data_IF_347906773210
#
_entry.id   IF_347906773210
#
_cell.length_a   1.000
_cell.length_b   1.000
_cell.length_c   1.000
_cell.angle_alpha   90.00
_cell.angle_beta   90.00
_cell.angle_gamma   90.00
#
_symmetry.space_group_name_H-M   'P 1'
#
loop_
_entity.id
_entity.type
_entity.pdbx_description
1 polymer ?
#
# COMPACT_ATOMS: atom_id res chain seq x y z
N UNK A 1 21.14 -11.06 16.23
CA UNK A 1 22.30 -9.64 14.78
C UNK A 1 22.01 -9.82 13.24
N UNK A 2 21.79 -11.22 12.97
CA UNK A 2 21.96 -11.45 11.56
C UNK A 2 20.22 -10.89 10.35
N UNK A 3 19.31 -11.48 11.44
CA UNK A 3 17.85 -10.95 10.78
C UNK A 3 17.55 -9.99 10.76
N UNK A 4 18.36 -8.71 12.08
CA UNK A 4 18.36 -7.64 11.96
C UNK A 4 18.93 -6.97 11.16
N UNK A 5 19.94 -6.86 10.60
CA UNK A 5 20.92 -6.28 9.61
C UNK A 5 20.10 -6.68 8.12
N UNK A 6 19.34 -7.99 7.78
CA UNK A 6 18.29 -8.53 6.51
C UNK A 6 17.12 -7.57 6.88
N UNK A 7 16.54 -7.49 7.42
CA UNK A 7 15.15 -6.52 7.49
C UNK A 7 15.66 -5.12 6.91
N UNK A 8 16.15 -4.17 7.75
CA UNK A 8 16.84 -3.24 7.58
C UNK A 8 17.68 -3.16 6.12
N UNK A 9 18.03 -3.86 5.63
CA UNK A 9 18.70 -3.81 4.30
C UNK A 9 17.80 -3.82 3.17
N UNK A 10 16.94 -5.07 3.68
CA UNK A 10 15.89 -4.76 2.49
C UNK A 10 14.88 -3.88 2.47
N UNK A 11 14.70 -3.20 3.11
CA UNK A 11 14.39 -2.23 3.51
C UNK A 11 14.76 -0.58 2.18
N UNK A 12 16.62 -0.39 3.06
CA UNK A 12 17.26 0.60 2.54
C UNK A 12 17.14 0.31 0.64
N UNK A 13 17.03 -1.14 0.47
CA UNK A 13 17.22 -1.54 -1.12
C UNK A 13 15.50 -1.26 -1.77
N UNK A 14 14.88 -1.85 -0.94
CA UNK A 14 13.55 -1.72 -1.70
C UNK A 14 12.76 -0.39 -1.80
N UNK A 15 12.88 0.49 -0.66
CA UNK A 15 12.25 1.67 -0.83
C UNK A 15 13.19 2.58 -1.57
N UNK A 16 14.41 3.09 -2.35
CA UNK A 16 14.73 3.52 -3.25
C UNK A 16 14.53 3.21 -4.37
N UNK A 17 14.34 1.58 -4.72
CA UNK A 17 13.90 1.15 -6.00
C UNK A 17 11.89 1.31 -6.15
N UNK A 18 11.68 1.39 -5.28
CA UNK A 18 10.46 1.55 -4.98
C UNK A 18 9.94 3.53 -5.58
N UNK A 19 10.81 4.22 -5.16
CA UNK A 19 10.62 5.39 -4.70
C UNK A 19 10.90 6.02 -6.33
N UNK A 20 12.36 5.56 -7.03
CA UNK A 20 12.63 5.78 -8.01
C UNK A 20 11.40 5.21 -9.37
N UNK A 21 10.76 4.20 -9.18
CA UNK A 21 10.13 4.00 -10.18
C UNK A 21 8.55 4.70 -9.96
N UNK A 22 8.32 4.32 -9.06
CA UNK A 22 6.89 4.88 -8.86
C UNK A 22 6.62 6.20 -7.96
N UNK A 23 7.52 7.20 -8.15
CA UNK A 23 7.56 8.52 -7.44
C UNK A 23 8.11 9.14 -8.44
N UNK A 24 9.80 8.93 -8.78
CA UNK A 24 10.59 9.88 -9.95
C UNK A 24 9.88 9.34 -11.14
N UNK A 25 9.77 8.66 -11.27
CA UNK A 25 9.87 8.11 -12.92
C UNK A 25 8.32 8.25 -13.25
N UNK A 26 7.04 7.70 -12.51
CA UNK A 26 6.07 7.95 -13.11
C UNK A 26 4.99 9.20 -12.75
N UNK A 27 5.35 9.43 -11.54
CA UNK A 27 4.48 10.97 -11.08
C UNK A 27 5.54 11.87 -11.57
N UNK A 28 6.62 12.28 -11.62
CA UNK A 28 7.92 13.27 -11.61
C UNK A 28 8.05 13.31 -13.72
N UNK A 29 9.29 12.14 -13.39
CA UNK A 29 9.57 12.53 -15.16
C UNK A 29 8.64 11.87 -16.19
N UNK A 30 7.52 10.99 -16.61
CA UNK A 30 6.93 11.17 -17.43
C UNK A 30 6.01 12.23 -17.93
N UNK A 31 5.48 12.61 -16.70
CA UNK A 31 4.26 13.90 -16.54
C UNK A 31 5.12 15.02 -16.92
N UNK A 32 6.58 15.54 -17.02
CA UNK A 32 7.50 16.54 -16.96
C UNK A 32 8.10 16.16 -18.74
N UNK A 33 8.00 15.67 -19.09
CA UNK A 33 8.11 15.15 -20.74
C UNK A 33 6.48 14.77 -21.69
N UNK A 34 6.11 15.16 -20.81
CA UNK A 34 3.89 15.27 -21.11
C UNK A 34 4.04 13.82 -21.60
N UNK A 35 4.60 12.68 -21.44
CA UNK A 35 4.53 10.99 -21.95
C UNK A 35 2.74 10.79 -22.23
N UNK A 36 1.95 10.37 -22.78
CA UNK A 36 0.60 9.88 -23.10
C UNK A 36 0.19 8.90 -21.51
N UNK A 37 -0.43 9.19 -21.45
CA UNK A 37 -1.47 8.71 -20.22
C UNK A 37 -1.17 7.00 -20.20
N UNK A 38 -1.89 6.54 -21.39
CA UNK A 38 -1.60 4.95 -21.59
C UNK A 38 -0.32 4.24 -21.32
N UNK A 39 1.19 5.32 -22.17
CA UNK A 39 2.57 4.61 -21.90
C UNK A 39 2.68 4.75 -20.66
N UNK A 40 2.29 5.63 -19.69
CA UNK A 40 3.01 5.73 -18.15
C UNK A 40 2.13 5.00 -17.42
N UNK A 41 0.38 4.35 -17.36
CA UNK A 41 0.20 3.75 -16.86
C UNK A 41 0.60 2.21 -16.97
N UNK A 42 0.76 2.01 -18.19
CA UNK A 42 1.28 0.84 -18.84
C UNK A 42 2.65 -0.12 -17.78
N UNK A 43 3.52 0.87 -17.96
CA UNK A 43 4.57 0.91 -17.18
C UNK A 43 4.62 0.84 -15.88
N UNK A 44 3.83 1.58 -15.09
CA UNK A 44 3.38 1.23 -13.45
C UNK A 44 2.48 0.21 -13.47
N UNK A 45 1.99 -0.23 -13.94
CA UNK A 45 1.35 -1.71 -13.90
C UNK A 45 2.12 -2.43 -13.95
N UNK A 46 3.06 -2.85 -14.69
CA UNK A 46 4.28 -3.78 -14.98
C UNK A 46 5.34 -3.65 -14.03
N UNK A 47 5.39 -2.71 -13.98
CA UNK A 47 6.30 -2.77 -12.67
C UNK A 47 5.75 -2.70 -11.57
N UNK A 48 4.53 -2.48 -10.82
CA UNK A 48 3.76 -3.46 -9.88
C UNK A 48 3.99 -4.52 -9.74
N UNK A 49 3.96 -5.50 -11.22
CA UNK A 49 4.06 -6.91 -11.33
C UNK A 49 5.56 -7.33 -10.92
N UNK A 50 6.28 -6.41 -11.32
CA UNK A 50 7.82 -6.63 -11.44
C UNK A 50 8.29 -6.53 -10.10
N UNK A 51 8.11 -5.71 -9.68
CA UNK A 51 8.69 -5.17 -7.85
C UNK A 51 7.32 -6.24 -6.98
N UNK A 52 6.96 -6.41 -6.85
CA UNK A 52 5.67 -7.35 -6.54
C UNK A 52 6.38 -8.76 -6.52
N UNK A 53 6.15 -9.00 -7.61
CA UNK A 53 6.83 -10.85 -7.77
C UNK A 53 7.95 -10.74 -7.48
N UNK A 54 9.24 -9.84 -7.18
CA UNK A 54 10.84 -9.68 -6.54
C UNK A 54 10.14 -9.60 -5.11
N UNK A 55 9.25 -9.05 -4.88
CA UNK A 55 9.21 -8.67 -3.09
C UNK A 55 7.99 -9.86 -2.78
N UNK A 56 7.28 -11.08 -3.44
CA UNK A 56 7.20 -12.26 -2.92
C UNK A 56 7.97 -13.08 -2.96
N UNK A 57 8.81 -13.03 -3.74
CA UNK A 57 9.92 -14.30 -3.60
C UNK A 57 11.01 -13.74 -2.44
N UNK A 58 11.71 -12.48 -2.27
CA UNK A 58 12.25 -11.88 -1.43
C UNK A 58 11.70 -12.34 0.17
N UNK A 59 10.17 -11.96 0.33
CA UNK A 59 9.56 -12.31 1.39
C UNK A 59 8.54 -13.56 1.09
N UNK A 60 9.39 -14.74 0.90
CA UNK A 60 8.71 -16.07 0.90
C UNK A 60 8.27 -16.62 2.36
N UNK A 61 9.42 -16.41 2.32
CA UNK A 61 9.29 -17.03 4.02
C UNK A 61 8.15 -16.66 5.10
N UNK A 62 8.35 -14.78 5.20
CA UNK A 62 7.82 -14.64 6.04
C UNK A 62 6.07 -14.78 5.43
N UNK A 63 6.06 -14.62 3.93
CA UNK A 63 4.14 -15.20 3.42
C UNK A 63 3.86 -16.32 3.71
N UNK A 64 5.05 -17.44 3.40
CA UNK A 64 4.57 -18.96 4.13
C UNK A 64 4.39 -19.38 5.61
N UNK A 65 4.94 -18.50 6.44
CA UNK A 65 4.61 -18.22 7.85
C UNK A 65 3.23 -18.09 7.95
N UNK A 66 3.09 -17.08 7.26
CA UNK A 66 1.93 -16.06 7.08
C UNK A 66 0.53 -16.80 7.16
N UNK A 67 0.66 -17.68 5.97
CA UNK A 67 -0.42 -18.66 5.45
C UNK A 67 -0.39 -19.88 6.27
N UNK A 68 0.85 -20.59 6.91
CA UNK A 68 0.70 -21.64 7.98
C UNK A 68 -0.25 -20.78 8.86
N UNK A 69 -0.41 -20.03 9.93
CA UNK A 69 -1.06 -19.46 10.70
C UNK A 69 -2.41 -18.93 10.04
N UNK A 70 -2.78 -19.48 9.25
CA UNK A 70 -4.44 -19.51 8.49
C UNK A 70 -4.87 -21.16 9.40
N UNK A 71 -4.07 -22.33 9.33
CA UNK A 71 -4.77 -23.44 10.13
C UNK A 71 -4.12 -23.36 10.97
N UNK A 72 -3.35 -22.70 11.61
CA UNK A 72 -2.77 -23.18 13.23
C UNK A 72 -3.57 -22.04 13.74
N UNK A 73 -4.17 -21.01 13.78
CA UNK A 73 -4.94 -20.06 14.20
C UNK A 73 -6.03 -19.63 13.42
N UNK A 74 -6.86 -20.10 12.73
CA UNK A 74 -7.67 -19.89 11.89
C UNK A 74 -8.82 -18.84 12.47
N UNK A 75 -9.31 -18.64 13.97
CA UNK A 75 -10.07 -18.08 14.39
C UNK A 75 -9.46 -16.69 14.63
N UNK A 76 -8.16 -16.60 15.02
CA UNK A 76 -7.74 -15.55 15.54
C UNK A 76 -7.52 -14.44 14.30
N UNK A 77 -6.73 -15.53 13.42
CA UNK A 77 -6.45 -15.30 11.92
C UNK A 77 -7.86 -14.02 10.98
N UNK A 78 -8.54 -14.56 11.49
CA UNK A 78 -10.07 -14.48 11.06
C UNK A 78 -10.21 -12.82 11.31
N UNK A 79 -10.43 -13.34 12.80
CA UNK A 79 -11.15 -12.08 13.60
C UNK A 79 -10.07 -10.70 13.52
N UNK A 80 -8.65 -10.98 13.52
CA UNK A 80 -8.13 -9.48 13.58
C UNK A 80 -7.91 -9.29 12.13
N UNK A 81 -8.05 -9.85 10.78
CA UNK A 81 -8.51 -9.93 9.45
C UNK A 81 -9.78 -8.63 9.22
N UNK A 82 -10.99 -9.24 10.45
CA UNK A 82 -12.23 -8.33 9.97
C UNK A 82 -12.00 -7.47 10.95
N UNK A 83 -11.71 -7.47 12.51
CA UNK A 83 -11.58 -6.63 13.31
C UNK A 83 -10.59 -5.53 12.46
N UNK A 84 -9.64 -5.60 11.87
CA UNK A 84 -8.46 -4.61 11.15
C UNK A 84 -9.44 -3.88 9.96
N UNK A 85 -10.22 -4.13 9.37
CA UNK A 85 -10.67 -4.18 7.92
C UNK A 85 -12.19 -3.17 8.31
N UNK A 86 -13.06 -3.64 9.55
CA UNK A 86 -13.70 -2.80 9.66
C UNK A 86 -12.87 -1.74 10.37
N UNK A 87 -12.05 -1.76 11.36
CA UNK A 87 -11.80 -0.37 12.21
C UNK A 87 -10.81 0.19 10.43
N UNK A 88 -10.16 -0.17 9.83
CA UNK A 88 -9.75 0.62 8.91
C UNK A 88 -10.81 1.41 7.69
N UNK A 89 -12.31 0.72 7.91
CA UNK A 89 -13.13 1.36 7.03
C UNK A 89 -13.93 2.61 8.23
N UNK A 90 -14.04 2.68 9.44
CA UNK A 90 -14.28 3.57 10.59
C UNK A 90 -12.97 5.11 10.70
N UNK A 91 -11.96 3.95 10.75
CA UNK A 91 -11.06 5.14 11.51
C UNK A 91 -10.82 5.98 9.72
N UNK A 92 -10.32 5.60 8.81
CA UNK A 92 -9.97 6.37 7.44
C UNK A 92 -10.87 7.29 7.21
N UNK A 93 -12.41 6.85 7.24
CA UNK A 93 -13.42 7.73 7.11
C UNK A 93 -13.53 8.87 7.79
N UNK A 94 -13.38 8.29 9.15
CA UNK A 94 -13.43 9.76 10.25
C UNK A 94 -11.88 10.67 10.11
N UNK A 95 -10.77 10.09 9.07
CA UNK A 95 -9.70 10.71 8.96
C UNK A 95 -9.79 11.98 7.42
N UNK A 96 -11.03 11.58 6.80
CA UNK A 96 -11.22 11.78 5.62
C UNK A 96 -12.41 12.98 5.96
N UNK A 97 -13.02 13.36 7.04
CA UNK A 97 -13.92 14.49 7.71
C UNK A 97 -13.21 15.94 7.84
N UNK A 98 -12.11 16.20 7.88
CA UNK A 98 -11.47 17.03 8.01
C UNK A 98 -11.91 18.20 6.06
N UNK A 99 -10.98 17.05 5.55
CA UNK A 99 -11.33 17.46 3.81
C UNK A 99 -12.48 17.50 3.47
N UNK A 100 -13.79 16.88 3.87
CA UNK A 100 -14.86 17.13 3.38
C UNK A 100 -15.50 17.82 4.30
N UNK A 101 -15.16 18.55 5.18
CA UNK A 101 -15.57 20.07 5.73
C UNK A 101 -15.30 20.96 5.07
N UNK A 102 -14.27 20.95 4.54
CA UNK A 102 -13.18 22.28 4.03
C UNK A 102 -13.97 22.54 2.24
N UNK A 103 -13.54 21.36 1.70
CA UNK A 103 -13.83 21.48 0.58
C UNK A 103 -14.77 19.45 -0.08
N UNK A 104 -16.22 20.11 0.08
CA UNK A 104 -17.02 18.47 -0.22
C UNK A 104 -16.86 17.91 -1.64
N UNK A 105 -16.66 19.28 -2.27
CA UNK A 105 -16.37 18.65 -3.80
C UNK A 105 -15.35 18.69 -4.42
N UNK A 106 -13.85 18.51 -3.06
CA UNK A 106 -12.67 18.09 -3.86
C UNK A 106 -12.52 16.60 -4.09
N UNK A 107 -12.05 16.01 -5.49
CA UNK A 107 -11.65 14.84 -5.29
C UNK A 107 -9.82 15.41 -5.53
N UNK A 108 -9.01 13.73 -4.85
CA UNK A 108 -8.03 13.72 -4.51
C UNK A 108 -7.36 13.65 -6.64
N UNK A 109 -6.03 14.26 -6.68
CA UNK A 109 -5.59 14.26 -7.92
C UNK A 109 -5.50 12.51 -8.15
N UNK A 110 -5.05 11.79 -7.13
CA UNK A 110 -5.07 9.99 -6.96
C UNK A 110 -6.35 9.39 -7.35
N UNK A 111 -7.50 10.24 -6.83
CA UNK A 111 -8.73 9.05 -7.02
C UNK A 111 -8.78 9.86 -8.67
N UNK A 112 -8.85 11.06 -8.95
CA UNK A 112 -9.29 11.77 -10.27
C UNK A 112 -7.88 10.39 -11.30
N UNK A 113 -6.74 10.42 -11.25
CA UNK A 113 -6.40 9.45 -11.61
C UNK A 113 -6.79 7.99 -12.23
N UNK A 114 -7.26 7.66 -10.81
CA UNK A 114 -7.47 6.26 -10.92
C UNK A 114 -8.84 6.29 -11.85
N UNK A 115 -10.13 7.51 -11.67
CA UNK A 115 -11.32 7.30 -12.54
C UNK A 115 -10.99 7.43 -13.60
N UNK A 116 -9.88 7.90 -14.40
CA UNK A 116 -9.58 8.58 -15.60
C UNK A 116 -9.32 6.73 -16.34
N UNK A 117 -8.63 6.08 -15.38
CA UNK A 117 -8.49 4.25 -15.99
C UNK A 117 -9.33 3.74 -16.54
N UNK A 118 -10.82 3.96 -16.13
CA UNK A 118 -12.17 3.51 -16.49
C UNK A 118 -12.34 3.27 -17.96
N UNK A 119 -12.67 2.10 -18.51
CA UNK A 119 -12.48 1.61 -19.98
C UNK A 119 -11.60 1.86 -20.97
N UNK A 120 -10.40 2.13 -20.45
CA UNK A 120 -8.83 2.68 -21.35
C UNK A 120 -8.16 1.44 -21.26
N UNK A 121 -7.96 0.33 -20.19
CA UNK A 121 -7.05 -0.65 -19.68
C UNK A 121 -7.88 -1.78 -20.01
N UNK A 122 -7.14 -2.73 -20.29
CA UNK A 122 -7.99 -4.17 -20.11
C UNK A 122 -7.83 -4.53 -18.57
N UNK A 123 -9.58 -4.79 -18.45
CA UNK A 123 -9.93 -5.10 -17.10
C UNK A 123 -9.04 -6.52 -16.06
N UNK A 124 -8.65 -7.48 -16.85
CA UNK A 124 -7.69 -8.64 -15.89
C UNK A 124 -6.45 -7.77 -15.56
N UNK A 125 -5.67 -6.95 -16.73
CA UNK A 125 -4.49 -6.49 -16.58
C UNK A 125 -4.56 -5.15 -15.41
N UNK A 126 -5.87 -4.37 -15.35
CA UNK A 126 -5.83 -3.54 -14.37
C UNK A 126 -5.90 -3.95 -12.74
N UNK A 127 -6.68 -4.94 -13.19
CA UNK A 127 -7.33 -5.99 -11.36
C UNK A 127 -5.93 -7.12 -11.25
N UNK A 128 -5.33 -7.05 -12.12
CA UNK A 128 -3.78 -7.95 -11.81
C UNK A 128 -2.28 -7.37 -11.02
N UNK A 129 -3.13 -6.17 -11.83
CA UNK A 129 -1.48 -4.98 -11.67
C UNK A 129 -2.06 -3.89 -10.55
N UNK A 130 -3.13 -3.17 -10.60
CA UNK A 130 -2.65 -2.25 -9.78
C UNK A 130 -3.58 -3.03 -8.29
N UNK A 131 -4.60 -3.80 -8.65
CA UNK A 131 -5.70 -4.18 -7.35
C UNK A 131 -4.91 -5.54 -6.11
N UNK A 132 -4.05 -6.30 -6.97
CA UNK A 132 -3.01 -7.12 -6.53
C UNK A 132 -1.75 -6.85 -6.87
N UNK A 133 -1.07 -6.64 -7.52
CA UNK A 133 0.23 -6.74 -6.92
C UNK A 133 1.33 -5.32 -7.01
N UNK A 134 -0.13 -4.04 -7.09
CA UNK A 134 -0.15 -2.95 -6.54
C UNK A 134 0.66 -3.20 -4.75
N UNK A 135 -1.01 -3.84 -4.00
CA UNK A 135 -1.02 -3.96 -2.91
C UNK A 135 0.15 -4.55 -2.23
N UNK A 136 0.43 -5.62 -3.19
CA UNK A 136 1.66 -6.60 -2.64
C UNK A 136 2.89 -5.82 -2.53
N UNK A 137 3.05 -5.20 -3.92
CA UNK A 137 4.45 -3.99 -3.72
C UNK A 137 4.68 -3.35 -2.45
N UNK A 138 3.43 -2.19 -2.43
CA UNK A 138 3.64 -1.63 -1.06
C UNK A 138 3.61 -2.21 0.11
N UNK A 139 2.87 -3.37 0.14
CA UNK A 139 2.95 -4.08 1.68
C UNK A 139 4.25 -4.43 2.16
N UNK A 140 4.94 -5.14 0.55
CA UNK A 140 6.36 -5.77 0.87
C UNK A 140 7.80 -4.41 1.66
N UNK A 141 7.45 -3.50 1.01
CA UNK A 141 8.33 -2.16 0.83
C UNK A 141 7.90 -1.43 2.07
N UNK A 142 6.71 -0.82 2.52
CA UNK A 142 6.43 -0.09 3.62
C UNK A 142 6.18 -0.75 5.06
N UNK A 143 5.58 -2.51 5.03
CA UNK A 143 5.06 -2.90 5.97
C UNK A 143 6.54 -4.20 6.27
N UNK A 144 6.21 -4.92 5.64
CA UNK A 144 7.53 -5.98 5.96
C UNK A 144 8.93 -5.73 5.52
N UNK A 145 8.82 -5.32 4.90
CA UNK A 145 10.37 -4.37 4.74
C UNK A 145 11.56 -3.48 6.51
N UNK A 146 10.31 -2.40 6.95
CA UNK A 146 10.77 -1.60 8.20
C UNK A 146 10.46 -2.61 9.45
N UNK A 147 8.96 -3.27 9.42
CA UNK A 147 8.62 -3.83 10.63
C UNK A 147 9.55 -5.01 10.81
N UNK A 148 9.72 -5.58 10.17
CA UNK A 148 10.79 -6.81 10.16
C UNK A 148 12.12 -6.28 10.72
N UNK A 149 12.35 -5.42 10.28
CA UNK A 149 13.40 -4.98 10.95
C UNK A 149 13.83 -4.55 12.12
N UNK A 150 12.94 -3.96 12.68
CA UNK A 150 12.79 -3.92 14.81
C UNK A 150 12.32 -5.09 15.44
N UNK A 151 13.16 -5.15 16.33
CA UNK A 151 12.72 -6.25 17.35
C UNK A 151 11.94 -5.74 18.69
N UNK A 152 12.47 -4.55 19.37
CA UNK A 152 11.62 -4.04 20.16
C UNK A 152 10.46 -3.41 19.79
N UNK A 153 9.10 -3.69 21.14
CA UNK A 153 8.44 -3.47 20.64
C UNK A 153 8.03 -1.66 20.30
N UNK A 154 9.02 -0.62 21.09
CA UNK A 154 8.95 0.51 21.06
C UNK A 154 9.47 1.35 19.99
N UNK A 155 10.16 0.47 19.16
CA UNK A 155 10.88 0.52 17.65
C UNK A 155 10.08 0.25 16.68
N UNK A 156 9.02 -0.92 17.16
CA UNK A 156 7.97 -1.10 16.13
C UNK A 156 6.74 -0.12 15.54
N UNK A 157 6.56 0.76 17.22
CA UNK A 157 5.22 1.49 16.90
C UNK A 157 6.18 3.13 15.92
N UNK A 158 7.46 3.33 16.24
CA UNK A 158 8.03 4.43 15.88
C UNK A 158 8.10 3.90 13.82
N UNK A 159 8.16 2.89 13.97
CA UNK A 159 8.61 2.44 12.23
C UNK A 159 6.95 2.48 11.87
N UNK A 160 6.14 1.82 12.31
CA UNK A 160 4.55 1.74 12.02
C UNK A 160 4.71 3.25 11.59
N UNK A 161 4.68 4.11 12.70
CA UNK A 161 4.54 5.50 12.42
C UNK A 161 4.85 6.28 11.26
N UNK A 162 6.32 5.85 11.55
CA UNK A 162 7.22 6.30 10.23
C UNK A 162 6.61 5.83 8.88
N UNK A 163 6.63 4.95 8.54
CA UNK A 163 6.35 3.51 7.45
C UNK A 163 4.69 4.41 6.79
N UNK A 164 3.37 4.76 7.74
CA UNK A 164 2.57 5.30 7.72
C UNK A 164 2.70 6.88 6.79
N UNK A 165 3.83 7.16 7.37
CA UNK A 165 3.35 8.74 6.67
C UNK A 165 4.47 8.47 5.36
N UNK A 166 5.32 7.69 5.49
CA UNK A 166 5.61 7.58 3.80
C UNK A 166 4.86 7.07 2.97
N UNK A 167 4.05 6.19 3.36
CA UNK A 167 3.17 5.33 2.65
C UNK A 167 1.68 6.84 2.08
N UNK A 168 1.72 7.61 3.03
CA UNK A 168 0.54 8.47 2.69
C UNK A 168 1.43 9.63 1.82
N UNK A 169 2.70 9.92 1.57
CA UNK A 169 3.74 10.64 0.94
C UNK A 169 3.86 10.71 -0.10
N UNK A 170 4.13 8.92 -0.88
CA UNK A 170 4.19 8.48 -2.01
C UNK A 170 2.91 8.75 -2.52
N UNK A 171 1.67 8.62 -2.05
CA UNK A 171 0.13 8.90 -2.61
C UNK A 171 0.01 10.45 -3.25
N UNK A 172 0.73 11.30 -2.68
CA UNK A 172 0.57 12.22 -2.81
C UNK A 172 0.96 13.12 -3.86
N UNK A 173 0.15 12.96 -5.65
CA UNK A 173 0.32 14.27 -6.37
C UNK A 173 0.91 15.72 -6.40
N UNK A 174 0.23 16.38 -5.08
CA UNK A 174 1.07 17.81 -5.30
C UNK A 174 1.33 17.78 -4.14
N UNK A 175 2.05 18.62 -3.67
CA UNK A 175 2.67 19.38 -2.17
C UNK A 175 1.76 20.54 -1.50
N UNK A 176 0.50 20.21 -1.46
CA UNK A 176 -0.50 21.19 -0.97
C UNK A 176 -0.81 20.76 0.56
N UNK A 177 -1.48 21.72 1.20
CA UNK A 177 -2.25 21.14 2.23
C UNK A 177 -3.79 20.47 2.08
N UNK A 178 -4.28 20.92 0.60
CA UNK A 178 -5.58 20.03 0.40
C UNK A 178 -5.24 18.22 0.11
N UNK A 179 -4.40 18.45 -0.54
CA UNK A 179 -3.13 16.56 -1.27
C UNK A 179 -3.28 16.18 0.36
N UNK A 180 -2.51 16.64 1.21
CA UNK A 180 -2.41 16.28 2.55
C UNK A 180 -3.40 16.03 2.92
N UNK A 181 -4.17 16.68 3.41
CA UNK A 181 -5.39 16.48 4.12
C UNK A 181 -6.26 15.52 3.72
N UNK A 182 -6.37 15.17 2.57
CA UNK A 182 -7.03 14.30 1.53
C UNK A 182 -6.47 12.78 1.34
N UNK A 183 -5.28 12.80 1.52
CA UNK A 183 -4.51 11.58 1.85
C UNK A 183 -4.43 10.98 3.26
N UNK A 184 -4.95 11.78 4.71
CA UNK A 184 -4.92 11.62 5.77
C UNK A 184 -5.63 9.80 6.17
N UNK A 185 -6.13 9.59 5.52
CA UNK A 185 -7.19 8.27 5.47
C UNK A 185 -5.83 7.17 4.74
N UNK A 186 -4.58 7.38 3.70
CA UNK A 186 -4.19 6.34 3.81
C UNK A 186 -3.05 6.46 4.65
N UNK A 187 -2.67 7.72 5.65
CA UNK A 187 -1.85 7.16 6.89
C UNK A 187 -2.66 6.03 7.86
N UNK A 188 -3.72 6.88 8.22
CA UNK A 188 -4.26 5.70 8.77
C UNK A 188 -4.83 4.73 8.89
N UNK A 189 -4.69 4.22 7.78
CA UNK A 189 -4.80 2.77 6.79
C UNK A 189 -3.36 2.04 7.22
N UNK A 190 -2.15 2.70 6.98
CA UNK A 190 -1.14 2.30 6.91
C UNK A 190 -0.75 2.19 8.68
N UNK A 191 -1.52 2.72 9.53
CA UNK A 191 -1.32 2.44 11.13
C UNK A 191 -1.67 1.18 11.45
N UNK A 192 -2.72 1.25 10.57
CA UNK A 192 -4.10 -0.23 11.02
C UNK A 192 -3.16 -1.62 10.97
N UNK A 193 -2.40 -1.24 9.04
CA UNK A 193 -1.99 -2.55 8.15
C UNK A 193 -0.54 -2.75 8.84
N UNK A 194 0.09 -1.88 9.46
CA UNK A 194 1.38 -2.33 10.24
C UNK A 194 1.09 -2.21 11.85
N UNK A 195 -0.27 -2.04 12.71
CA UNK A 195 -0.40 -2.76 14.01
C UNK A 195 -1.06 -4.37 13.88
N UNK A 196 -2.17 -4.59 12.51
CA UNK A 196 -1.84 -5.83 12.35
C UNK A 196 -1.12 -6.41 12.17
N UNK A 197 -0.15 -6.72 11.46
CA UNK A 197 1.05 -7.34 11.23
C UNK A 197 1.77 -7.54 12.59
N UNK A 198 1.61 -6.47 13.46
CA UNK A 198 2.75 -6.60 14.34
C UNK A 198 1.80 -7.73 15.43
N UNK A 199 0.29 -7.21 15.33
CA UNK A 199 -0.35 -8.40 16.68
C UNK A 199 -0.75 -9.33 16.03
N UNK A 200 -0.66 -9.86 14.66
CA UNK A 200 -1.16 -10.85 14.10
C UNK A 200 0.29 -12.06 14.10
N UNK A 201 1.38 -11.40 13.62
CA UNK A 201 2.52 -11.84 13.11
C UNK A 201 2.51 -12.67 11.82
N UNK A 202 1.22 -12.25 10.98
CA UNK A 202 0.77 -12.65 9.25
C UNK A 202 1.10 -12.09 8.79
N UNK A 203 1.90 -11.84 7.93
CA UNK A 203 2.75 -11.08 6.81
C UNK A 203 1.42 -11.10 5.85
N UNK A 204 0.48 -12.02 5.66
CA UNK A 204 -0.23 -12.10 4.51
C UNK A 204 -1.34 -10.97 5.17
N UNK A 205 -1.57 -10.79 6.13
CA UNK A 205 -2.99 -9.89 6.75
C UNK A 205 -2.69 -8.59 6.38
N UNK A 206 -1.92 -7.79 6.13
CA UNK A 206 -1.58 -6.46 5.96
C UNK A 206 -2.02 -6.38 4.21
N UNK A 207 -1.58 -7.73 3.57
CA UNK A 207 -1.61 -7.98 2.19
C UNK A 207 -3.23 -7.98 1.48
N UNK A 208 -3.97 -8.72 2.53
CA UNK A 208 -5.35 -9.46 2.21
C UNK A 208 -6.09 -7.99 2.91
N UNK A 209 -5.73 -7.47 3.68
CA UNK A 209 -6.62 -6.42 4.09
C UNK A 209 -6.31 -5.04 2.74
N UNK A 210 -5.04 -4.80 2.65
CA UNK A 210 -4.88 -3.84 0.75
C UNK A 210 -5.62 -4.13 0.03
N UNK A 211 -5.36 -5.13 -0.02
CA UNK A 211 -6.13 -6.03 -1.65
C UNK A 211 -7.96 -5.95 -1.47
N UNK A 212 -8.60 -6.18 -0.40
CA UNK A 212 -9.79 -6.08 -0.01
C UNK A 212 -10.46 -4.39 -0.14
N UNK A 213 -9.36 -3.81 0.15
CA UNK A 213 -9.96 -2.56 0.34
C UNK A 213 -9.83 -1.75 -1.21
N UNK A 214 -9.03 -2.14 -1.82
CA UNK A 214 -8.69 -1.63 -3.10
C UNK A 214 -9.52 -2.83 -4.34
N UNK A 215 -9.33 -4.08 -4.14
CA UNK A 215 -9.95 -4.61 -5.27
C UNK A 215 -11.17 -4.32 -5.90
N UNK A 216 -12.34 -3.87 -5.02
CA UNK A 216 -14.06 -3.51 -4.46
C UNK A 216 -14.13 -2.40 -6.00
N UNK A 217 -13.36 -1.65 -6.03
CA UNK A 217 -13.46 -0.18 -6.56
C UNK A 217 -12.88 -0.35 -7.95
N UNK A 218 -11.57 -1.30 -8.00
CA UNK A 218 -11.16 -1.59 -9.38
C UNK A 218 -11.48 -2.49 -10.11
N UNK A 219 -12.42 -3.71 -9.59
CA UNK A 219 -13.98 -4.07 -10.28
C UNK A 219 -14.64 -3.63 -10.74
N UNK A 220 -15.55 -2.60 -10.17
CA UNK A 220 -16.58 -1.91 -10.21
C UNK A 220 -16.28 -0.95 -11.12
N UNK A 221 -15.47 -0.48 -11.29
CA UNK A 221 -14.34 -0.09 -12.50
C UNK A 221 -14.48 -0.39 -13.75
N UNK A 222 -13.75 -1.75 -14.14
CA UNK A 222 -13.47 -3.06 -14.91
C UNK A 222 -14.71 -3.29 -15.83
N UNK A 223 -16.15 -3.33 -14.91
CA UNK A 223 -17.01 -3.94 -15.23
C UNK A 223 -18.16 -2.83 -15.94
#
# INVERSE_FOLDING_TARGET
>A
MEQKQKGFKRFFILLPCYMAVHVFYTKILLRYVDMPMRFSVTLQMISYIVLGSIGTVLFWNELKAGLALWEEQTGKTVCILLAAFVLDMLLSNLAALPMMQLDPDYQSLNEHSVAELQGKFPALLTIVALGIMGPVTEEVVFRLAPIGGAEKKSTKIVVIFVAAALFMLVHLHAFTVKEFLYNLPQFVTGLIYGTALVVSRNATIPVLLHVMNNLPALVLMAL
#
